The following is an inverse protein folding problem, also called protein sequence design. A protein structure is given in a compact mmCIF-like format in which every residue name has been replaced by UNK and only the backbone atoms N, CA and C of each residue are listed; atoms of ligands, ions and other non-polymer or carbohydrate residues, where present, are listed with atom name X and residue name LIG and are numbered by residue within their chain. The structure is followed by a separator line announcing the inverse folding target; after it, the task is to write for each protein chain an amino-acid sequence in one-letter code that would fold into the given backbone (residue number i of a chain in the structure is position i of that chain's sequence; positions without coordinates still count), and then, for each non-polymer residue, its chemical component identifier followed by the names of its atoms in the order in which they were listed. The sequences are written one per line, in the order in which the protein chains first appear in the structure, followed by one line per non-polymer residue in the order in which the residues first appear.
data_IF_113102824516
#
_entry.id   IF_113102824516
#
_cell.length_a   1.000
_cell.length_b   1.000
_cell.length_c   1.000
_cell.angle_alpha   90.00
_cell.angle_beta   90.00
_cell.angle_gamma   90.00
#
_symmetry.space_group_name_H-M   'P 1'
#
loop_
_entity.id
_entity.type
_entity.pdbx_description
1 polymer ?
#
# COMPACT_ATOMS: atom_id res chain seq x y z
N UNK A 1 20.75 -3.02 3.80
CA UNK A 1 20.33 -1.92 4.57
C UNK A 1 19.36 -0.94 4.53
N UNK A 2 18.57 -1.14 3.17
CA UNK A 2 17.35 -0.12 2.81
C UNK A 2 16.69 -1.62 1.46
N UNK A 3 17.16 -2.39 1.37
CA UNK A 3 16.63 -2.82 0.34
C UNK A 3 16.02 -4.08 1.37
N UNK A 4 16.95 -4.60 2.62
CA UNK A 4 16.24 -5.27 3.76
C UNK A 4 14.73 -5.46 4.15
N UNK A 5 14.35 -3.62 3.96
CA UNK A 5 13.18 -3.04 4.61
C UNK A 5 12.08 -2.95 3.74
N UNK A 6 12.38 -3.50 2.08
CA UNK A 6 11.24 -3.14 1.24
C UNK A 6 9.82 -4.00 1.35
N UNK A 7 10.07 -5.50 1.59
CA UNK A 7 8.55 -5.95 2.21
C UNK A 7 7.68 -5.48 2.89
N UNK A 8 7.77 -4.77 3.80
CA UNK A 8 7.29 -3.78 4.82
C UNK A 8 6.65 -2.36 4.61
N UNK A 9 7.29 -1.78 3.14
CA UNK A 9 7.05 -0.21 2.99
C UNK A 9 5.30 -0.37 1.95
N UNK A 10 5.30 -1.63 0.98
CA UNK A 10 3.66 -1.28 0.90
C UNK A 10 2.47 -1.26 1.59
N UNK A 11 3.08 -1.71 2.98
CA UNK A 11 1.61 -1.58 4.25
C UNK A 11 2.25 -0.46 5.27
N UNK A 12 3.49 -0.07 5.28
CA UNK A 12 3.52 1.71 6.29
C UNK A 12 3.28 2.33 5.06
N UNK A 13 3.59 2.80 3.93
CA UNK A 13 3.43 4.00 3.05
C UNK A 13 1.85 4.13 3.24
N UNK A 14 0.75 3.50 3.01
CA UNK A 14 -1.02 3.65 2.52
C UNK A 14 -1.35 4.19 4.20
N UNK A 15 -0.79 2.80 5.03
CA UNK A 15 -0.87 3.59 6.75
C UNK A 15 -0.81 4.81 7.32
N UNK A 16 0.32 5.05 7.00
CA UNK A 16 1.42 6.86 7.37
C UNK A 16 0.13 7.51 6.80
N UNK A 17 -0.08 7.29 5.35
CA UNK A 17 -0.35 8.48 4.63
C UNK A 17 -1.98 9.06 4.91
N UNK A 18 -2.91 7.72 5.32
CA UNK A 18 -4.03 7.91 5.68
C UNK A 18 -4.03 9.26 6.66
N UNK A 19 -3.56 9.61 7.59
CA UNK A 19 -3.74 10.90 8.87
C UNK A 19 -3.24 12.24 7.91
N UNK A 20 -2.33 11.98 7.06
CA UNK A 20 -2.13 12.93 5.90
C UNK A 20 -3.80 13.43 5.39
N UNK A 21 -4.21 12.78 5.01
CA UNK A 21 -5.66 13.18 4.03
C UNK A 21 -6.57 13.52 4.95
N UNK A 22 -6.54 13.48 6.71
CA UNK A 22 -7.59 13.62 7.53
C UNK A 22 -6.97 15.06 7.50
N UNK A 23 -5.55 15.58 7.77
CA UNK A 23 -4.76 16.93 7.92
C UNK A 23 -5.04 17.79 7.06
N UNK A 24 -4.97 17.28 5.76
CA UNK A 24 -4.90 17.95 4.15
C UNK A 24 -6.57 18.97 4.33
N UNK A 25 -7.49 18.14 4.25
CA UNK A 25 -9.01 18.68 4.23
C UNK A 25 -9.16 18.59 3.07
N UNK A 26 -8.23 18.38 1.58
CA UNK A 26 -8.32 19.03 0.42
C UNK A 26 -8.28 18.06 -0.47
N UNK A 27 -9.02 17.65 -0.92
CA UNK A 27 -9.33 16.62 -2.28
C UNK A 27 -8.34 16.51 -2.81
N UNK A 28 -7.97 17.48 -3.97
CA UNK A 28 -6.59 17.44 -4.34
C UNK A 28 -5.62 16.88 -4.32
N UNK A 29 -5.43 17.47 -2.85
CA UNK A 29 -3.95 17.11 -2.44
C UNK A 29 -4.50 15.84 -2.01
N UNK A 30 -5.12 15.10 -1.29
CA UNK A 30 -5.61 13.85 -0.91
C UNK A 30 -5.28 12.94 -2.02
N UNK A 31 -5.68 13.20 -3.02
CA UNK A 31 -5.60 12.52 -4.37
C UNK A 31 -4.41 12.37 -4.94
N UNK A 32 -3.47 13.55 -4.99
CA UNK A 32 -2.19 13.69 -5.47
C UNK A 32 -1.10 12.63 -4.59
N UNK A 33 -1.88 12.72 -2.95
CA UNK A 33 -1.23 11.83 -1.62
C UNK A 33 -1.63 10.34 -2.34
N UNK A 34 -2.84 9.73 -2.23
CA UNK A 34 -3.03 8.65 -2.45
C UNK A 34 -2.28 7.81 -3.98
N UNK A 35 -2.41 8.68 -4.98
CA UNK A 35 -1.85 8.73 -6.16
C UNK A 35 -0.10 8.25 -6.18
N UNK A 36 0.49 9.17 -5.42
CA UNK A 36 2.29 9.16 -5.22
C UNK A 36 2.11 7.57 -4.54
N UNK A 37 1.48 7.25 -3.41
CA UNK A 37 1.60 6.40 -2.81
C UNK A 37 1.11 5.23 -3.44
N UNK A 38 0.27 5.04 -4.02
CA UNK A 38 -0.48 3.96 -4.33
C UNK A 38 0.71 3.15 -5.91
N UNK A 39 1.26 4.64 -5.89
CA UNK A 39 2.13 4.58 -7.72
C UNK A 39 3.81 3.57 -6.72
N UNK A 40 3.66 3.96 -6.07
CA UNK A 40 5.23 3.63 -4.77
C UNK A 40 5.06 2.63 -4.51
N UNK A 41 3.86 2.03 -4.39
CA UNK A 41 3.74 0.50 -3.75
C UNK A 41 3.62 -0.51 -4.82
N UNK A 42 3.18 0.43 -6.17
CA UNK A 42 3.34 -0.75 -7.29
C UNK A 42 4.37 -0.65 -7.57
N UNK A 43 5.74 0.32 -7.57
CA UNK A 43 7.11 0.15 -8.09
C UNK A 43 7.99 -1.20 -7.13
N UNK A 44 7.58 -0.91 -5.63
CA UNK A 44 8.07 -1.47 -5.01
C UNK A 44 7.59 -2.96 -5.15
N UNK A 45 5.97 -3.25 -5.11
CA UNK A 45 5.76 -4.77 -5.47
C UNK A 45 6.18 -5.43 -6.69
N UNK A 46 6.74 -4.20 -7.86
CA UNK A 46 7.44 -4.75 -9.13
C UNK A 46 8.55 -5.31 -8.30
N UNK A 47 9.49 -4.62 -8.02
CA UNK A 47 10.92 -5.06 -7.64
C UNK A 47 11.18 -6.22 -6.80
N UNK A 48 10.08 -6.82 -5.89
CA UNK A 48 9.82 -7.53 -4.55
C UNK A 48 9.51 -8.80 -5.70
N UNK A 49 8.21 -8.81 -6.46
CA UNK A 49 8.32 -10.41 -7.44
C UNK A 49 9.15 -10.44 -8.34
N UNK A 50 10.33 -9.60 -8.84
CA UNK A 50 10.90 -10.24 -9.93
C UNK A 50 12.24 -10.30 -8.61
N UNK A 51 12.26 -9.82 -7.67
CA UNK A 51 13.18 -10.52 -6.44
C UNK A 51 13.24 -11.91 -5.96
N UNK A 52 11.89 -12.58 -6.17
CA UNK A 52 11.37 -13.69 -5.43
C UNK A 52 11.73 -14.60 -6.80
N UNK A 53 12.86 -15.78 -5.98
CA UNK A 53 12.56 -17.15 -6.47
C UNK A 53 11.77 -18.21 -5.61
N UNK A 54 11.55 -18.93 -6.87
CA UNK A 54 10.61 -20.05 -6.55
C UNK A 54 11.28 -21.30 -5.50
N UNK A 55 10.59 -21.19 -4.67
CA UNK A 55 10.84 -22.23 -3.23
C UNK A 55 12.13 -21.35 -2.19
N UNK A 56 11.83 -19.69 -2.37
CA UNK A 56 12.89 -19.57 -1.04
C UNK A 56 12.06 -17.75 -0.95
N UNK A 57 11.40 -17.83 0.32
CA UNK A 57 10.75 -17.22 0.61
C UNK A 57 10.74 -15.90 1.71
N UNK A 58 10.50 -14.47 0.81
CA UNK A 58 11.20 -13.42 1.90
C UNK A 58 10.13 -13.73 2.99
N UNK A 59 11.66 -13.65 4.11
CA UNK A 59 11.08 -13.60 5.18
C UNK A 59 11.80 -12.41 6.48
N UNK A 60 10.74 -11.31 6.46
CA UNK A 60 11.39 -9.99 7.16
C UNK A 60 10.87 -10.17 8.57
N UNK A 61 12.03 -10.11 9.44
CA UNK A 61 11.56 -9.79 10.77
C UNK A 61 11.25 -8.48 11.51
N UNK A 62 10.10 -8.17 11.90
CA UNK A 62 9.69 -6.89 12.44
C UNK A 62 10.61 -6.21 14.14
N UNK A 63 11.53 -5.60 13.99
CA UNK A 63 11.93 -5.00 15.09
C UNK A 63 13.07 -5.76 15.97
N UNK A 64 13.46 -6.60 14.59
CA UNK A 64 14.62 -7.27 14.54
C UNK A 64 14.90 -8.91 15.56
N UNK A 65 13.32 -8.69 16.35
CA UNK A 65 13.35 -10.42 16.78
C UNK A 65 13.21 -11.38 16.01
N UNK A 66 13.89 -12.25 15.83
CA UNK A 66 13.84 -13.45 15.53
C UNK A 66 12.60 -14.64 15.72
N UNK A 67 11.89 -15.14 14.92
CA UNK A 67 10.71 -16.12 15.35
C UNK A 67 11.19 -17.57 16.50
N UNK A 68 10.15 -17.54 17.07
CA UNK A 68 9.02 -17.64 17.38
C UNK A 68 8.65 -16.77 17.89
N UNK A 69 9.07 -15.91 18.86
CA UNK A 69 8.66 -14.38 19.53
C UNK A 69 7.96 -13.18 18.86
N UNK A 70 8.72 -13.26 18.28
CA UNK A 70 8.64 -11.82 16.98
C UNK A 70 7.70 -11.91 15.63
N UNK A 71 7.47 -11.36 15.36
CA UNK A 71 6.84 -10.82 14.24
C UNK A 71 7.14 -10.81 12.91
N UNK A 72 7.51 -12.23 11.96
CA UNK A 72 7.96 -12.29 10.85
C UNK A 72 6.81 -12.50 9.31
N UNK A 73 7.16 -11.10 8.49
CA UNK A 73 6.33 -10.98 7.46
C UNK A 73 7.05 -11.94 6.43
N UNK A 74 6.33 -12.86 5.58
CA UNK A 74 6.74 -13.63 4.86
C UNK A 74 6.04 -13.49 3.89
N UNK A 75 6.93 -13.33 2.57
CA UNK A 75 6.27 -13.26 1.45
C UNK A 75 7.03 -13.99 0.42
N UNK A 76 5.60 -15.07 0.22
CA UNK A 76 6.19 -16.88 -0.95
C UNK A 76 5.65 -15.61 -2.45
N UNK A 77 6.05 -17.02 -3.38
CA UNK A 77 5.49 -16.24 -4.35
C UNK A 77 4.58 -16.16 -4.96
N UNK A 78 3.07 -16.70 -4.43
CA UNK A 78 2.05 -16.58 -3.90
C UNK A 78 1.62 -14.95 -3.88
N UNK A 79 1.82 -14.71 -2.88
CA UNK A 79 1.61 -13.39 -2.05
C UNK A 79 2.36 -12.35 -2.64
N UNK A 80 3.30 -12.40 -3.36
CA UNK A 80 3.96 -11.62 -4.23
C UNK A 80 3.34 -11.22 -4.97
N UNK A 81 2.64 -12.02 -6.26
CA UNK A 81 1.86 -11.59 -6.71
C UNK A 81 0.31 -11.34 -6.60
N UNK A 82 -0.13 -11.53 -5.54
CA UNK A 82 -1.10 -10.88 -4.72
C UNK A 82 -0.77 -9.53 -4.62
N UNK A 83 0.19 -8.88 -4.07
CA UNK A 83 0.56 -7.87 -3.47
C UNK A 83 0.94 -7.25 -5.00
N UNK A 84 1.20 -7.23 -6.09
CA UNK A 84 1.54 -6.80 -6.94
C UNK A 84 0.12 -6.44 -7.56
N UNK A 85 -0.70 -7.53 -7.87
CA UNK A 85 -1.86 -7.42 -8.54
C UNK A 85 -2.86 -6.00 -7.69
N UNK A 86 -3.41 -6.30 -6.18
CA UNK A 86 -3.69 -5.84 -5.11
C UNK A 86 -3.15 -3.49 -5.90
N UNK A 87 -2.32 -3.57 -5.79
CA UNK A 87 -1.12 -2.18 -5.83
C UNK A 87 -1.79 -1.73 -7.39
N UNK A 88 -1.74 -2.95 -8.50
CA UNK A 88 -1.46 -2.12 -9.68
C UNK A 88 -2.92 -1.76 -9.97
N UNK A 89 -4.32 -2.88 -9.50
CA UNK A 89 -5.54 -2.40 -9.59
C UNK A 89 -5.90 -1.32 -8.41
N UNK A 90 -5.50 -0.60 -7.87
CA UNK A 90 -5.59 0.46 -6.63
C UNK A 90 -5.00 1.72 -7.23
N UNK A 91 -3.66 1.04 -8.05
CA UNK A 91 -3.13 2.57 -8.95
C UNK A 91 -3.93 3.09 -10.09
N UNK A 92 -4.52 1.95 -10.68
CA UNK A 92 -5.13 2.42 -11.68
C UNK A 92 -6.62 2.72 -11.37
N UNK A 93 -7.31 1.94 -10.18
CA UNK A 93 -8.22 2.78 -9.71
C UNK A 93 -8.52 3.91 -9.27
N UNK A 94 -7.72 4.61 -8.99
CA UNK A 94 -6.85 6.04 -8.28
C UNK A 94 -6.87 6.99 -9.25
N UNK A 95 -6.11 6.53 -10.27
CA UNK A 95 -5.53 7.55 -11.33
C UNK A 95 -6.24 7.38 -12.32
N UNK A 96 -7.72 6.75 -13.01
CA UNK A 96 -8.52 6.63 -14.07
C UNK A 96 -9.86 7.20 -13.30
N UNK A 97 -10.66 6.48 -11.97
CA UNK A 97 -11.67 6.28 -11.59
C UNK A 97 -11.92 7.53 -10.40
N UNK A 98 -10.91 8.04 -10.05
CA UNK A 98 -11.42 8.87 -8.39
C UNK A 98 -12.13 10.42 -9.29
N UNK A 99 -12.00 10.48 -10.36
CA UNK A 99 -13.39 11.66 -10.49
C UNK A 99 -14.84 11.30 -10.47
N UNK A 100 -14.95 9.75 -10.72
CA UNK A 100 -16.09 9.39 -10.55
C UNK A 100 -16.89 9.69 -9.03
N UNK A 101 -15.81 9.83 -8.33
CA UNK A 101 -16.49 10.13 -6.41
C UNK A 101 -17.18 11.50 -6.38
N UNK A 102 -17.06 12.51 -7.79
CA UNK A 102 -17.92 13.74 -8.00
C UNK A 102 -19.30 13.47 -8.09
N UNK A 103 -19.87 12.34 -8.00
CA UNK A 103 -21.60 12.01 -8.38
C UNK A 103 -21.72 11.68 -7.20
N UNK A 104 -21.07 10.53 -6.49
CA UNK A 104 -21.81 10.09 -5.16
C UNK A 104 -21.52 10.53 -3.94
N UNK A 105 -20.20 11.12 -4.09
CA UNK A 105 -20.22 11.58 -2.34
C UNK A 105 -19.32 13.44 -2.81
N UNK A 106 -20.07 14.22 -1.83
CA UNK A 106 -19.95 15.85 -1.70
C UNK A 106 -18.58 15.98 -1.37
N UNK A 107 -17.96 16.80 -2.33
CA UNK A 107 -16.44 17.47 -2.09
C UNK A 107 -16.36 17.41 -0.77
N UNK A 108 -16.90 18.00 0.52
CA UNK A 108 -16.26 17.82 1.66
C UNK A 108 -16.22 16.85 2.46
N UNK A 109 -15.94 15.63 2.03
CA UNK A 109 -16.48 14.29 2.64
C UNK A 109 -15.81 13.06 1.67
N UNK A 110 -15.31 13.61 0.64
CA UNK A 110 -13.86 12.95 -0.47
C UNK A 110 -12.58 12.81 0.43
N UNK A 111 -12.13 13.34 1.30
CA UNK A 111 -11.05 12.84 2.26
C UNK A 111 -11.18 12.00 3.32
N UNK A 112 -12.33 11.85 3.76
CA UNK A 112 -12.66 10.68 4.40
C UNK A 112 -12.70 8.90 3.37
N UNK A 113 -12.91 9.89 2.37
CA UNK A 113 -13.07 8.38 1.36
C UNK A 113 -11.23 8.13 0.98
N UNK A 114 -10.76 8.98 1.23
CA UNK A 114 -9.02 8.86 0.37
C UNK A 114 -8.40 8.12 1.90
N UNK A 115 -8.82 8.89 3.29
CA UNK A 115 -8.72 8.03 4.50
C UNK A 115 -9.19 6.54 4.23
N UNK A 116 -9.86 6.47 4.58
CA UNK A 116 -10.52 4.61 4.59
C UNK A 116 -10.44 4.06 3.27
N UNK A 117 -9.97 4.07 2.10
CA UNK A 117 -9.51 3.57 1.15
C UNK A 117 -8.05 3.34 1.41
N UNK A 118 -6.85 4.45 2.29
CA UNK A 118 -5.66 4.00 2.31
C UNK A 118 -5.65 2.94 3.36
N UNK A 119 -6.30 3.34 4.25
CA UNK A 119 -6.05 1.86 5.37
C UNK A 119 -7.27 0.93 4.94
N UNK A 120 -7.95 0.74 4.05
CA UNK A 120 -8.36 -0.77 3.62
C UNK A 120 -7.08 -1.22 2.18
N UNK A 121 -6.91 -0.23 1.71
CA UNK A 121 -5.23 -0.73 1.34
C UNK A 121 -4.33 -1.11 1.64
N UNK A 122 -3.81 -0.17 3.19
CA UNK A 122 -3.31 -1.31 4.06
C UNK A 122 -3.08 -2.28 4.64
N UNK A 123 -4.29 -2.86 4.90
CA UNK A 123 -4.66 -3.88 5.47
C UNK A 123 -4.61 -4.63 4.34
N UNK A 124 -5.48 -4.60 2.73
CA UNK A 124 -4.96 -5.68 2.19
C UNK A 124 -3.65 -6.05 1.20
N UNK A 125 -2.59 -4.69 1.64
CA UNK A 125 -1.69 -5.28 1.43
C UNK A 125 -0.61 -6.10 2.42
N UNK A 126 -0.79 -6.21 3.90
CA UNK A 126 -0.42 -6.88 5.05
C UNK A 126 -0.51 -7.90 4.96
N UNK A 127 -1.32 -8.77 3.92
CA UNK A 127 -1.98 -10.63 3.66
C UNK A 127 -0.17 -10.91 3.63
#
# INVERSE_FOLDING_TARGET
MIVDHLPILPVVLPLLAAPFCIILKNRILCWGLVSIVSLSCLLISLFIITSLVPGNPLIYSIGGWESPVGISYFIDHLNGVLLFFVCMLTSFLILFFSFSLDWDISKKNQYFFYTAFLLCFAGLVGV
#
